data_IF_619724577992
#
_entry.id   IF_619724577992
#
_cell.length_a   1.000
_cell.length_b   1.000
_cell.length_c   1.000
_cell.angle_alpha   90.00
_cell.angle_beta   90.00
_cell.angle_gamma   90.00
#
_symmetry.space_group_name_H-M   'P 1'
#
loop_
_entity.id
_entity.type
_entity.pdbx_description
1 polymer ?
#
# COMPACT_ATOMS: atom_id res chain seq x y z
N UNK A 1 6.47 -40.94 -14.59
CA UNK A 1 5.25 -40.31 -14.39
C UNK A 1 4.71 -38.96 -15.44
N UNK A 2 4.28 -39.36 -16.77
CA UNK A 2 4.40 -38.26 -17.36
C UNK A 2 3.27 -37.33 -17.16
N UNK A 3 3.86 -35.75 -16.36
CA UNK A 3 3.27 -34.93 -15.36
C UNK A 3 2.29 -34.17 -16.39
N UNK A 4 1.65 -34.25 -17.56
CA UNK A 4 1.62 -33.49 -18.37
C UNK A 4 -0.74 -33.70 -18.27
N UNK A 5 -1.02 -34.40 -17.31
CA UNK A 5 -2.52 -34.41 -17.32
C UNK A 5 -2.85 -34.99 -15.07
N UNK A 6 -2.54 -34.17 -14.39
CA UNK A 6 -2.71 -34.33 -12.78
C UNK A 6 -4.06 -33.86 -12.79
N UNK A 7 -5.11 -34.40 -12.57
CA UNK A 7 -6.67 -34.57 -12.58
C UNK A 7 -6.29 -34.33 -11.21
N UNK A 8 -6.37 -32.77 -10.67
CA UNK A 8 -6.64 -32.05 -9.56
C UNK A 8 -8.26 -32.26 -8.56
N UNK A 9 -8.77 -32.99 -9.41
CA UNK A 9 -10.38 -33.10 -8.85
C UNK A 9 -10.45 -34.77 -8.11
N UNK A 10 -9.20 -35.81 -8.12
CA UNK A 10 -9.17 -37.03 -7.50
C UNK A 10 -8.16 -36.99 -6.72
N UNK A 11 -7.73 -35.77 -6.15
CA UNK A 11 -6.61 -35.96 -5.41
C UNK A 11 -7.43 -35.97 -3.87
N UNK A 12 -6.30 -36.08 -3.05
CA UNK A 12 -7.06 -36.09 -1.87
C UNK A 12 -6.73 -34.55 -1.40
N UNK A 13 -7.61 -34.31 -0.47
CA UNK A 13 -8.03 -32.48 -0.40
C UNK A 13 -8.77 -32.30 1.33
N UNK A 14 -8.65 -31.48 1.48
CA UNK A 14 -9.62 -30.72 3.02
C UNK A 14 -9.60 -29.29 2.91
N UNK A 15 -10.58 -28.78 3.41
CA UNK A 15 -10.63 -27.22 3.70
C UNK A 15 -9.43 -26.50 4.31
N UNK A 16 -9.48 -25.61 3.78
CA UNK A 16 -8.22 -24.62 4.10
C UNK A 16 -8.54 -24.48 6.16
N UNK A 17 -9.56 -24.76 6.19
CA UNK A 17 -9.63 -24.49 8.01
C UNK A 17 -9.40 -25.37 8.60
N UNK A 18 -9.73 -26.88 7.81
CA UNK A 18 -9.22 -28.18 8.35
C UNK A 18 -7.97 -28.42 7.97
N UNK A 19 -7.38 -27.70 7.93
CA UNK A 19 -5.21 -27.98 7.48
C UNK A 19 -4.92 -28.83 8.99
N UNK A 20 -5.73 -29.15 9.70
CA UNK A 20 -4.86 -29.94 11.01
C UNK A 20 -5.23 -31.66 10.78
N UNK A 21 -6.30 -31.85 9.72
CA UNK A 21 -6.75 -32.94 9.27
C UNK A 21 -5.49 -33.59 7.96
N UNK A 22 -4.89 -32.54 7.36
CA UNK A 22 -3.68 -32.81 6.67
C UNK A 22 -2.72 -33.92 6.86
N UNK A 23 -2.21 -35.00 5.90
CA UNK A 23 -1.63 -36.08 6.56
C UNK A 23 0.00 -35.66 6.57
N UNK A 24 1.06 -36.31 7.97
CA UNK A 24 2.52 -36.55 7.97
C UNK A 24 2.99 -37.14 6.89
N UNK A 25 3.53 -36.52 5.68
CA UNK A 25 3.64 -37.33 4.39
C UNK A 25 4.32 -36.58 3.61
N UNK A 26 5.60 -36.37 2.70
CA UNK A 26 6.07 -35.71 1.66
C UNK A 26 4.98 -35.82 0.72
N UNK A 27 5.04 -34.25 0.23
CA UNK A 27 3.91 -33.83 -1.16
C UNK A 27 4.23 -32.46 -1.65
N UNK A 28 3.93 -32.85 -3.26
CA UNK A 28 3.72 -31.33 -3.66
C UNK A 28 1.97 -31.04 -3.00
N UNK A 29 1.50 -29.78 -2.15
CA UNK A 29 0.12 -29.38 -2.21
C UNK A 29 -0.07 -28.41 -3.31
N UNK A 30 -1.37 -28.45 -3.39
CA UNK A 30 -2.31 -27.06 -4.68
C UNK A 30 -2.89 -27.09 -3.55
N UNK A 31 -3.29 -25.43 -3.72
CA UNK A 31 -4.22 -24.48 -2.80
C UNK A 31 -5.48 -23.77 -4.31
N UNK A 32 -6.39 -24.60 -4.22
CA UNK A 32 -7.34 -24.16 -5.22
C UNK A 32 -8.50 -23.15 -4.71
N UNK A 33 -9.44 -22.92 -5.34
CA UNK A 33 -10.67 -22.29 -4.97
C UNK A 33 -11.42 -22.60 -5.45
N UNK A 34 -12.80 -22.36 -5.05
CA UNK A 34 -13.97 -23.12 -5.18
C UNK A 34 -15.04 -23.25 -6.63
N UNK A 35 -13.85 -22.77 -7.72
CA UNK A 35 -13.85 -22.85 -9.17
C UNK A 35 -12.81 -23.99 -9.78
N UNK A 36 -12.15 -24.65 -9.01
CA UNK A 36 -10.91 -25.33 -9.09
C UNK A 36 -9.36 -24.42 -9.76
N UNK A 37 -9.60 -23.27 -9.83
CA UNK A 37 -8.49 -22.64 -10.18
C UNK A 37 -6.89 -22.57 -8.91
N UNK A 38 -6.42 -23.28 -9.53
CA UNK A 38 -4.73 -23.29 -8.60
C UNK A 38 -4.28 -22.04 -7.97
N UNK A 39 -4.47 -21.19 -7.10
CA UNK A 39 -3.96 -20.37 -6.45
C UNK A 39 -2.26 -20.36 -5.80
N UNK A 40 -2.36 -21.33 -5.62
CA UNK A 40 -0.90 -21.61 -4.56
C UNK A 40 -0.40 -23.16 -4.96
N UNK A 41 1.34 -22.99 -5.43
CA UNK A 41 1.58 -24.56 -4.98
C UNK A 41 2.89 -24.72 -4.35
N UNK A 42 3.12 -25.61 -3.51
CA UNK A 42 4.10 -25.62 -2.57
C UNK A 42 4.57 -26.92 -2.53
N UNK A 43 5.88 -27.43 -2.08
CA UNK A 43 6.21 -28.81 -1.51
C UNK A 43 6.86 -28.68 -0.12
N UNK A 44 6.64 -30.11 0.47
CA UNK A 44 7.14 -30.40 1.96
C UNK A 44 7.60 -31.78 1.74
N UNK A 45 8.40 -31.92 2.91
CA UNK A 45 8.43 -33.18 3.09
C UNK A 45 7.69 -34.18 4.34
N UNK A 46 7.20 -32.83 5.32
CA UNK A 46 6.09 -33.26 6.16
C UNK A 46 4.60 -32.56 6.25
N UNK A 47 3.50 -32.72 5.37
CA UNK A 47 2.62 -32.16 5.03
C UNK A 47 1.62 -30.70 6.61
N UNK A 48 1.42 -32.02 7.38
CA UNK A 48 0.27 -31.38 8.10
C UNK A 48 2.10 -30.07 8.74
N UNK A 49 2.91 -30.33 9.29
CA UNK A 49 4.32 -29.70 9.89
C UNK A 49 4.14 -28.39 9.07
N UNK A 50 3.90 -28.42 7.92
CA UNK A 50 4.00 -27.49 6.69
C UNK A 50 2.98 -26.69 7.27
N UNK A 51 1.88 -26.73 7.56
CA UNK A 51 0.64 -26.03 7.15
C UNK A 51 0.45 -25.50 8.74
N UNK A 52 1.05 -25.36 10.16
CA UNK A 52 1.23 -25.59 11.13
C UNK A 52 1.63 -23.98 11.11
N UNK A 53 2.27 -23.04 11.01
CA UNK A 53 3.11 -22.31 10.36
C UNK A 53 3.47 -21.93 9.48
N UNK A 54 2.66 -21.80 8.27
CA UNK A 54 2.68 -21.74 6.70
C UNK A 54 2.56 -20.17 6.20
N UNK A 55 3.87 -20.15 5.65
CA UNK A 55 3.44 -18.42 5.37
C UNK A 55 2.57 -17.65 5.12
N UNK A 56 2.25 -18.13 4.11
CA UNK A 56 0.63 -17.60 3.35
C UNK A 56 -0.38 -18.23 4.39
N UNK A 57 -0.72 -18.59 5.08
CA UNK A 57 -1.89 -19.22 5.66
C UNK A 57 -2.88 -17.84 6.19
N UNK A 58 -2.32 -16.66 6.66
CA UNK A 58 -3.15 -15.50 6.51
C UNK A 58 -3.54 -15.19 5.66
N UNK A 59 -3.08 -14.65 4.02
CA UNK A 59 -3.44 -14.50 3.26
C UNK A 59 -4.39 -15.16 2.26
N UNK A 60 -4.21 -16.61 2.30
CA UNK A 60 -5.41 -17.67 2.67
C UNK A 60 -6.47 -17.72 2.86
N UNK A 61 -6.15 -17.60 4.86
CA UNK A 61 -7.57 -17.58 5.33
C UNK A 61 -8.54 -16.40 4.73
N UNK A 62 -7.81 -15.10 4.48
CA UNK A 62 -8.66 -13.72 3.97
C UNK A 62 -9.30 -14.27 2.44
N UNK A 63 -8.50 -14.44 1.55
CA UNK A 63 -9.24 -15.39 0.43
C UNK A 63 -10.33 -16.39 0.80
N UNK A 64 -10.33 -17.08 1.82
CA UNK A 64 -11.57 -17.86 2.01
C UNK A 64 -12.82 -17.65 2.89
N UNK A 65 -13.08 -16.14 2.87
CA UNK A 65 -13.92 -15.63 3.42
C UNK A 65 -14.48 -15.22 2.49
N UNK A 66 -14.36 -14.90 0.78
CA UNK A 66 -14.97 -14.86 -0.54
C UNK A 66 -14.99 -15.79 -1.23
N UNK A 67 -14.29 -17.01 -1.34
CA UNK A 67 -14.30 -18.26 -2.12
C UNK A 67 -13.92 -18.83 -1.30
N UNK A 68 -14.66 -20.44 -1.03
CA UNK A 68 -14.08 -21.57 -0.44
C UNK A 68 -12.66 -22.34 -0.92
N UNK A 69 -11.68 -22.32 -0.11
CA UNK A 69 -10.54 -22.92 -0.81
C UNK A 69 -10.41 -24.22 0.39
N UNK A 70 -9.35 -25.15 -0.81
CA UNK A 70 -8.94 -26.32 -0.87
C UNK A 70 -7.73 -26.52 -0.55
N UNK A 71 -7.35 -27.64 0.29
CA UNK A 71 -5.78 -27.54 -0.31
C UNK A 71 -5.73 -29.31 -0.45
N UNK A 72 -5.53 -29.26 -1.99
CA UNK A 72 -5.23 -30.96 -2.40
C UNK A 72 -3.87 -31.24 -2.19
N UNK A 73 -3.46 -32.66 -2.40
CA UNK A 73 -1.93 -33.13 -2.23
C UNK A 73 -1.51 -34.31 -2.83
N UNK A 74 -0.70 -34.09 -3.55
CA UNK A 74 -0.14 -35.70 -3.84
C UNK A 74 0.77 -35.83 -3.31
N UNK A 75 0.82 -37.35 -2.90
CA UNK A 75 1.40 -38.01 -2.57
C UNK A 75 3.25 -38.10 -3.17
N UNK A 76 3.92 -37.89 -2.42
CA UNK A 76 5.56 -37.83 -2.89
C UNK A 76 6.70 -38.53 -1.62
N UNK A 77 6.25 -39.34 -0.77
CA UNK A 77 7.00 -39.97 -0.07
C UNK A 77 7.92 -40.63 -0.90
N UNK A 78 8.15 -41.26 -1.87
CA UNK A 78 9.04 -42.34 -2.74
C UNK A 78 9.93 -41.50 -3.25
N UNK A 79 9.79 -40.28 -3.66
CA UNK A 79 10.73 -39.02 -4.62
C UNK A 79 10.55 -37.88 -3.81
N UNK A 80 11.15 -37.97 -2.75
CA UNK A 80 11.67 -36.68 -2.19
C UNK A 80 12.43 -35.92 -2.71
N UNK A 81 13.81 -36.72 -2.99
CA UNK A 81 14.70 -36.12 -3.94
C UNK A 81 14.67 -35.09 -5.04
N UNK A 82 12.90 -35.59 -5.97
CA UNK A 82 12.75 -34.88 -7.03
C UNK A 82 11.49 -33.75 -6.34
N UNK A 83 10.97 -33.18 -5.05
CA UNK A 83 10.13 -32.77 -5.04
C UNK A 83 10.12 -30.98 -5.58
N UNK A 84 11.64 -30.56 -5.13
CA UNK A 84 11.90 -29.28 -6.31
C UNK A 84 11.61 -29.26 -7.83
N UNK A 85 12.20 -30.02 -8.52
CA UNK A 85 11.93 -30.41 -9.60
C UNK A 85 10.64 -30.53 -10.21
N UNK A 86 9.61 -31.26 -9.27
CA UNK A 86 8.01 -31.30 -9.47
C UNK A 86 7.60 -30.09 -9.18
N UNK A 87 7.64 -29.11 -8.31
CA UNK A 87 7.06 -28.01 -7.63
C UNK A 87 7.53 -27.23 -8.83
N UNK A 88 8.66 -26.58 -9.25
CA UNK A 88 8.88 -26.04 -10.20
C UNK A 88 8.54 -26.39 -11.68
N UNK A 89 8.42 -27.83 -12.23
CA UNK A 89 7.82 -27.78 -12.98
C UNK A 89 6.03 -27.23 -12.89
N UNK A 90 5.08 -28.00 -11.97
CA UNK A 90 4.07 -27.68 -11.70
C UNK A 90 3.85 -26.31 -11.87
N UNK A 91 4.61 -25.47 -11.45
CA UNK A 91 4.29 -23.80 -10.79
C UNK A 91 4.17 -23.01 -12.36
N UNK A 92 4.89 -23.82 -13.41
CA UNK A 92 5.25 -23.35 -14.75
C UNK A 92 4.35 -23.27 -15.55
N UNK A 93 3.39 -25.10 -15.20
CA UNK A 93 2.28 -25.26 -16.14
C UNK A 93 0.94 -24.48 -15.51
N UNK A 94 0.96 -24.50 -14.19
CA UNK A 94 -0.29 -23.79 -13.64
C UNK A 94 -0.77 -22.28 -13.59
N UNK A 95 0.68 -21.76 -13.47
CA UNK A 95 1.18 -20.53 -13.53
C UNK A 95 0.01 -19.58 -11.98
N UNK A 96 0.15 -20.43 -11.32
CA UNK A 96 -0.32 -19.90 -9.86
C UNK A 96 0.34 -18.79 -9.43
N UNK A 97 -1.80 -17.53 -9.10
CA UNK A 97 -1.27 -16.63 -8.79
C UNK A 97 -0.45 -15.99 -7.69
N UNK A 98 -0.21 -16.77 -6.85
CA UNK A 98 0.34 -16.48 -5.46
C UNK A 98 1.60 -16.82 -5.26
N UNK A 99 2.22 -17.55 -6.45
CA UNK A 99 4.04 -18.19 -6.18
C UNK A 99 4.52 -17.08 -6.50
N UNK A 100 4.07 -16.25 -7.80
CA UNK A 100 5.17 -15.13 -7.74
C UNK A 100 4.48 -13.28 -6.84
N UNK A 101 4.24 -13.48 -5.50
CA UNK A 101 3.85 -12.48 -5.15
C UNK A 101 4.29 -12.19 -4.23
N UNK A 102 4.77 -11.06 -2.98
CA UNK A 102 4.88 -11.26 -1.71
C UNK A 102 4.25 -11.78 -0.64
N UNK A 103 4.67 -12.58 -0.32
CA UNK A 103 3.65 -13.08 1.28
C UNK A 103 3.53 -11.70 2.53
N UNK A 104 2.47 -11.30 2.78
CA UNK A 104 2.27 -9.73 2.90
C UNK A 104 2.32 -10.92 4.48
N UNK A 105 3.45 -10.37 5.47
CA UNK A 105 3.53 -11.04 6.70
C UNK A 105 2.32 -10.40 7.70
N UNK A 106 2.03 -11.15 8.63
CA UNK A 106 1.05 -9.96 9.89
C UNK A 106 2.50 -9.40 10.88
N UNK A 107 2.49 -8.31 11.22
CA UNK A 107 3.07 -7.73 11.99
C UNK A 107 3.00 -8.21 13.59
N UNK A 108 4.14 -8.15 13.86
CA UNK A 108 4.40 -8.31 15.28
C UNK A 108 3.74 -7.44 15.89
N UNK A 109 3.05 -7.95 17.12
CA UNK A 109 2.66 -6.86 17.88
C UNK A 109 3.57 -6.07 18.95
N UNK A 110 4.11 -5.08 18.60
CA UNK A 110 4.77 -4.28 19.56
C UNK A 110 3.46 -3.93 20.45
N UNK A 111 3.89 -4.17 22.03
CA UNK A 111 3.01 -4.07 23.04
C UNK A 111 2.93 -2.25 23.29
N UNK A 112 1.93 -1.66 22.84
CA UNK A 112 1.75 -0.02 23.21
C UNK A 112 1.87 0.25 24.53
N UNK A 113 3.24 1.06 24.78
CA UNK A 113 3.08 2.00 25.84
C UNK A 113 1.56 2.85 25.43
N UNK A 114 0.68 2.61 25.91
CA UNK A 114 0.02 3.73 26.23
C UNK A 114 0.44 5.09 27.47
N UNK A 115 -0.41 6.05 27.05
CA UNK A 115 -0.30 7.44 27.79
C UNK A 115 1.06 7.67 28.59
N UNK A 116 0.86 9.25 26.63
CA UNK A 116 1.20 10.89 27.21
C UNK A 116 0.69 11.56 27.09
N UNK A 117 -0.43 12.48 28.09
CA UNK A 117 -1.25 13.37 27.04
C UNK A 117 -0.26 14.59 26.79
N UNK A 118 -0.27 15.15 25.80
CA UNK A 118 -0.03 15.75 25.18
C UNK A 118 0.28 17.73 25.75
N UNK A 119 1.42 17.86 26.32
CA UNK A 119 1.73 19.08 26.63
C UNK A 119 1.31 20.57 25.41
N UNK A 120 0.42 21.23 25.70
CA UNK A 120 -0.31 21.95 24.91
C UNK A 120 0.67 23.47 24.68
N UNK A 121 2.26 23.05 25.12
CA UNK A 121 2.95 24.38 24.85
C UNK A 121 3.85 24.63 23.64
N UNK A 122 3.58 23.87 22.47
CA UNK A 122 4.22 24.11 21.27
C UNK A 122 3.91 25.33 20.55
N UNK A 123 2.56 25.42 20.87
CA UNK A 123 1.85 26.46 19.87
C UNK A 123 2.10 27.87 19.77
N UNK A 124 3.02 28.59 21.06
CA UNK A 124 3.05 29.57 21.35
C UNK A 124 4.79 30.19 20.34
N UNK A 125 5.12 28.74 20.28
CA UNK A 125 6.67 29.34 19.78
C UNK A 125 6.82 29.53 18.15
N UNK A 126 5.30 29.44 17.54
CA UNK A 126 5.59 30.14 15.88
C UNK A 126 4.81 31.16 15.67
N UNK A 127 4.03 31.95 16.34
CA UNK A 127 3.46 33.25 16.27
C UNK A 127 4.49 34.43 16.20
N UNK A 128 5.88 34.06 16.53
CA UNK A 128 6.93 34.96 16.41
C UNK A 128 7.55 35.90 14.89
N UNK A 129 7.53 35.20 13.86
CA UNK A 129 7.72 34.96 12.82
C UNK A 129 7.16 35.59 11.39
N UNK A 130 6.12 36.15 11.14
CA UNK A 130 5.31 36.43 10.43
C UNK A 130 3.99 37.88 10.02
N UNK A 131 4.83 38.71 9.83
CA UNK A 131 3.99 39.90 10.11
C UNK A 131 2.78 40.23 9.02
N UNK A 132 1.54 40.85 10.19
CA UNK A 132 0.76 41.05 9.48
C UNK A 132 -0.49 40.23 8.48
N UNK A 133 -0.53 39.25 8.43
CA UNK A 133 -1.73 38.17 8.09
C UNK A 133 -2.62 37.38 8.98
N UNK A 134 -3.23 38.57 9.05
CA UNK A 134 -4.81 38.18 10.09
C UNK A 134 -5.20 37.20 9.16
N UNK A 135 -4.78 36.12 9.26
CA UNK A 135 -6.33 35.00 8.27
C UNK A 135 -5.91 33.70 9.59
N UNK A 136 -7.02 34.13 9.99
CA UNK A 136 -7.10 32.91 11.76
C UNK A 136 -8.16 32.31 10.68
N UNK A 137 -7.43 31.14 10.00
CA UNK A 137 -7.84 30.05 9.61
C UNK A 137 -8.63 29.24 10.82
N UNK A 138 -9.94 29.00 10.59
CA UNK A 138 -10.63 28.13 11.79
C UNK A 138 -9.86 26.53 11.54
N UNK A 139 -9.03 25.94 12.50
CA UNK A 139 -8.67 24.61 12.07
C UNK A 139 -9.69 24.10 12.06
N UNK A 140 -10.57 23.46 10.88
CA UNK A 140 -11.22 22.52 10.71
C UNK A 140 -10.21 20.98 11.57
N UNK A 141 -11.44 20.61 13.08
CA UNK A 141 -10.41 20.09 12.96
C UNK A 141 -10.33 18.22 12.63
N UNK A 142 -9.37 17.93 11.81
CA UNK A 142 -9.23 16.52 11.08
C UNK A 142 -9.46 15.58 12.04
N UNK A 143 -9.80 15.60 13.08
CA UNK A 143 -10.76 14.62 13.85
C UNK A 143 -11.42 13.38 12.91
N UNK A 144 -11.44 13.21 11.78
CA UNK A 144 -12.10 11.90 11.51
C UNK A 144 -11.30 10.77 10.13
N UNK A 145 -9.48 11.04 10.62
CA UNK A 145 -8.88 10.12 10.27
C UNK A 145 -9.84 9.27 11.52
N UNK A 146 -10.81 7.95 11.46
CA UNK A 146 -10.59 7.22 11.84
C UNK A 146 -9.42 6.44 12.24
N UNK A 147 -8.92 6.43 13.48
CA UNK A 147 -7.88 5.62 13.98
C UNK A 147 -8.13 4.32 13.53
N UNK A 148 -7.92 3.88 12.17
CA UNK A 148 -7.86 2.58 11.88
C UNK A 148 -6.65 1.91 13.00
N UNK A 149 -7.44 0.67 13.90
CA UNK A 149 -6.97 -0.18 14.14
C UNK A 149 -5.27 -0.71 13.57
N UNK A 150 -3.97 -0.46 14.39
CA UNK A 150 -3.11 -0.93 13.25
C UNK A 150 -3.35 -2.79 13.19
N UNK A 151 -2.89 -2.71 11.76
CA UNK A 151 -3.10 -4.25 10.97
C UNK A 151 -4.40 -4.33 10.58
N UNK A 152 -5.84 -3.79 10.41
CA UNK A 152 -6.79 -3.68 9.72
C UNK A 152 -6.36 -2.83 7.98
N UNK A 153 -7.46 -4.20 7.33
CA UNK A 153 -7.06 -3.33 5.36
C UNK A 153 -7.90 -2.72 5.18
N UNK A 154 -7.87 -1.73 4.38
CA UNK A 154 -8.30 -0.40 4.07
C UNK A 154 -8.59 -0.79 2.67
N UNK A 155 -9.88 -1.07 2.66
CA UNK A 155 -10.69 -1.27 1.38
C UNK A 155 -10.81 -0.07 0.47
N UNK A 156 -9.75 0.07 -0.61
CA UNK A 156 -10.12 1.72 -1.01
C UNK A 156 -10.50 1.34 -2.60
N UNK A 157 -10.92 2.11 -3.48
CA UNK A 157 -10.94 2.63 -4.96
C UNK A 157 -10.19 3.70 -5.24
N UNK A 158 -9.00 3.61 -6.52
CA UNK A 158 -7.99 4.45 -7.27
C UNK A 158 -8.13 4.95 -8.38
N UNK A 159 -8.01 6.04 -8.68
CA UNK A 159 -8.28 6.88 -10.22
C UNK A 159 -7.08 7.26 -10.42
N UNK A 160 -6.93 7.28 -11.71
CA UNK A 160 -5.84 8.11 -12.22
C UNK A 160 -6.03 8.92 -12.53
N UNK A 161 -5.55 10.79 -12.20
CA UNK A 161 -5.70 12.03 -12.59
C UNK A 161 -4.42 12.10 -13.47
N UNK A 162 -4.91 12.29 -15.13
CA UNK A 162 -3.54 12.87 -15.89
C UNK A 162 -3.33 14.82 -15.78
N UNK A 163 -2.44 15.14 -15.01
CA UNK A 163 -2.49 16.80 -14.93
C UNK A 163 -1.32 17.42 -15.97
N UNK A 164 -1.70 18.06 -17.02
CA UNK A 164 -0.27 18.58 -17.44
C UNK A 164 0.57 17.57 -17.74
N UNK A 165 0.62 16.32 -18.12
CA UNK A 165 1.36 15.44 -18.25
C UNK A 165 2.00 14.64 -16.99
N UNK A 166 1.52 14.53 -15.79
CA UNK A 166 1.94 14.33 -14.51
C UNK A 166 0.52 13.23 -14.50
N UNK A 167 0.85 11.63 -14.17
CA UNK A 167 -0.16 11.02 -13.53
C UNK A 167 -0.15 10.88 -12.11
N UNK A 168 -1.13 11.47 -11.38
CA UNK A 168 -1.54 11.28 -10.10
C UNK A 168 -2.41 9.97 -9.39
N UNK A 169 -2.16 8.73 -8.80
CA UNK A 169 -3.41 8.23 -8.36
C UNK A 169 -3.88 8.51 -7.44
N UNK A 170 -5.43 8.81 -7.30
CA UNK A 170 -5.68 9.03 -6.40
C UNK A 170 -6.56 8.01 -5.77
N UNK A 171 -6.51 8.08 -4.24
CA UNK A 171 -7.20 6.93 -3.67
C UNK A 171 -8.72 6.80 -2.64
N UNK A 172 -9.52 6.55 -2.79
CA UNK A 172 -10.65 6.91 -2.49
C UNK A 172 -11.45 6.31 -1.13
N UNK A 173 -11.55 6.58 0.25
CA UNK A 173 -12.04 5.43 0.95
C UNK A 173 -13.45 5.09 1.01
N UNK A 174 -13.64 4.43 1.54
CA UNK A 174 -15.38 3.76 1.66
C UNK A 174 -16.12 5.12 2.04
N UNK A 175 -15.80 6.04 2.97
CA UNK A 175 -16.53 7.58 3.72
C UNK A 175 -16.39 8.61 2.36
N UNK A 176 -15.99 8.15 1.10
CA UNK A 176 -15.49 9.36 0.15
C UNK A 176 -14.33 10.16 0.47
N UNK A 177 -13.59 10.02 1.59
CA UNK A 177 -12.25 10.74 1.54
C UNK A 177 -11.21 10.53 0.70
N UNK A 178 -10.66 11.50 0.20
CA UNK A 178 -9.59 11.04 -1.00
C UNK A 178 -7.93 11.22 -0.62
N UNK A 179 -6.95 10.11 -0.99
CA UNK A 179 -5.73 10.40 -0.70
C UNK A 179 -4.73 9.90 -2.00
N UNK A 180 -3.77 10.48 -1.86
CA UNK A 180 -2.31 9.82 -2.51
C UNK A 180 -1.66 8.73 -1.42
N UNK A 181 -1.00 8.16 -2.88
CA UNK A 181 -0.27 7.31 -1.77
C UNK A 181 1.52 7.50 -1.85
N UNK A 182 2.08 7.64 -0.81
CA UNK A 182 3.11 8.13 -0.78
C UNK A 182 4.36 8.15 -1.82
N UNK A 183 3.85 6.87 -2.45
CA UNK A 183 5.34 6.13 -3.95
C UNK A 183 4.80 7.84 -4.68
N UNK A 184 3.78 8.02 -5.01
CA UNK A 184 3.44 9.05 -5.87
C UNK A 184 4.12 10.52 -5.88
N UNK A 185 4.26 10.75 -4.27
CA UNK A 185 4.71 12.25 -3.55
C UNK A 185 6.21 11.47 -3.88
N UNK A 186 6.51 10.73 -3.79
CA UNK A 186 8.38 9.94 -3.95
C UNK A 186 8.86 9.95 -4.72
N UNK A 187 7.74 9.92 -6.36
CA UNK A 187 8.36 9.83 -7.28
C UNK A 187 8.09 11.03 -8.00
N UNK A 188 7.18 12.04 -7.59
CA UNK A 188 7.29 13.39 -8.35
C UNK A 188 8.26 14.27 -7.83
N UNK A 189 8.71 13.97 -6.39
CA UNK A 189 10.16 14.75 -6.19
C UNK A 189 11.47 14.44 -5.96
N UNK A 190 11.84 12.77 -6.27
CA UNK A 190 12.80 12.51 -6.48
C UNK A 190 13.02 12.32 -7.57
N UNK A 191 12.10 11.66 -8.71
CA UNK A 191 12.11 11.70 -10.41
C UNK A 191 12.64 9.68 -10.06
N UNK A 192 12.53 8.78 -8.69
CA UNK A 192 12.73 7.52 -8.74
C UNK A 192 12.19 7.05 -7.69
N UNK A 193 11.98 5.64 -7.55
CA UNK A 193 11.22 4.56 -7.06
C UNK A 193 11.52 5.13 -5.59
N UNK A 194 10.73 4.90 -4.79
CA UNK A 194 10.74 5.53 -3.33
C UNK A 194 11.95 4.13 -2.91
N UNK A 195 13.22 4.41 -2.21
CA UNK A 195 14.26 3.46 -2.23
C UNK A 195 14.52 2.86 -0.63
N UNK A 196 13.95 1.73 -0.60
CA UNK A 196 13.78 0.08 0.38
C UNK A 196 13.01 0.85 1.61
N UNK A 197 11.28 0.21 2.24
CA UNK A 197 10.92 0.15 2.88
C UNK A 197 11.38 -0.11 4.47
N UNK A 198 12.34 0.75 4.78
CA UNK A 198 12.73 1.11 6.16
C UNK A 198 11.36 1.65 6.81
N UNK A 199 10.56 1.08 6.64
CA UNK A 199 9.49 2.05 7.06
C UNK A 199 9.33 3.36 8.22
N UNK A 200 10.31 3.17 9.39
CA UNK A 200 10.05 4.54 10.13
C UNK A 200 11.23 5.55 9.41
N UNK A 201 11.93 5.18 8.19
CA UNK A 201 12.83 5.99 7.65
C UNK A 201 11.68 7.03 6.82
N UNK A 202 10.77 6.44 6.42
CA UNK A 202 9.65 7.07 4.79
C UNK A 202 9.35 8.51 6.31
N UNK A 203 8.77 7.33 6.99
CA UNK A 203 7.38 8.24 8.40
C UNK A 203 8.15 9.31 8.51
N UNK A 204 9.66 9.53 9.07
CA UNK A 204 9.94 10.45 9.62
C UNK A 204 10.47 11.24 8.44
N UNK A 205 10.88 11.11 7.64
CA UNK A 205 10.97 11.96 5.94
C UNK A 205 9.61 12.55 5.65
N UNK A 206 8.47 12.02 5.92
CA UNK A 206 7.11 12.32 5.77
C UNK A 206 6.79 13.46 6.70
N UNK A 207 7.09 13.21 8.07
CA UNK A 207 7.04 14.28 8.88
C UNK A 207 7.60 15.23 8.83
N UNK A 208 9.13 15.03 8.63
CA UNK A 208 10.04 16.74 8.67
C UNK A 208 9.36 17.36 7.23
N UNK A 209 8.56 16.49 6.51
CA UNK A 209 8.09 17.05 5.02
C UNK A 209 7.12 18.19 5.53
N UNK A 210 6.40 17.75 6.39
CA UNK A 210 4.80 18.06 6.64
C UNK A 210 5.20 19.54 7.57
N UNK A 211 6.36 19.06 8.75
CA UNK A 211 6.96 20.17 10.02
C UNK A 211 6.92 21.08 9.18
N UNK A 212 7.19 21.31 7.95
CA UNK A 212 8.08 22.75 6.95
C UNK A 212 6.74 23.50 6.71
N UNK A 213 5.81 22.51 6.63
CA UNK A 213 4.79 23.34 5.66
C UNK A 213 4.15 24.27 6.66
N UNK A 214 3.82 25.94 6.38
CA UNK A 214 3.69 27.12 7.40
C UNK A 214 2.40 27.21 7.91
N UNK A 215 1.52 25.68 7.46
CA UNK A 215 -0.01 25.81 8.21
C UNK A 215 -0.22 24.94 9.51
N UNK A 216 -0.50 25.49 10.20
CA UNK A 216 -0.96 24.05 11.86
C UNK A 216 -1.78 23.39 10.96
N UNK A 217 -2.65 23.19 10.56
CA UNK A 217 -3.72 22.53 9.71
C UNK A 217 -3.08 20.93 9.52
N UNK A 218 -1.54 20.68 10.03
CA UNK A 218 -1.21 19.38 10.06
C UNK A 218 -0.59 18.72 11.09
N UNK A 219 -0.14 19.78 12.24
CA UNK A 219 0.08 19.91 13.55
C UNK A 219 -0.40 18.30 14.13
N UNK A 220 -0.24 16.97 14.70
CA UNK A 220 -0.22 16.14 14.72
C UNK A 220 -0.88 14.72 14.47
N UNK A 221 -0.67 15.22 12.75
CA UNK A 221 -0.83 14.41 12.06
C UNK A 221 0.01 12.87 12.41
N UNK A 222 0.00 12.12 12.39
CA UNK A 222 0.90 11.02 12.53
C UNK A 222 0.40 10.10 10.55
N UNK A 223 1.90 10.06 10.54
CA UNK A 223 1.86 8.75 9.31
C UNK A 223 2.02 7.18 10.20
N UNK A 224 1.44 6.17 9.48
CA UNK A 224 1.51 5.00 9.82
C UNK A 224 1.33 4.29 8.36
N UNK A 225 1.99 2.97 7.82
CA UNK A 225 1.87 1.85 7.10
C UNK A 225 0.95 0.94 7.54
N UNK A 226 -0.04 1.60 5.61
CA UNK A 226 -1.85 0.86 5.97
C UNK A 226 -1.37 -0.01 4.91
N UNK A 227 -2.08 -1.27 5.38
CA UNK A 227 -2.01 -2.28 3.98
C UNK A 227 -3.61 -1.88 3.26
N UNK A 228 -3.35 -1.79 2.06
CA UNK A 228 -4.34 -1.30 1.15
C UNK A 228 -4.86 -2.24 0.50
N UNK A 229 -6.17 -2.63 0.20
CA UNK A 229 -6.74 -3.57 -1.08
C UNK A 229 -7.81 -2.73 -2.08
N UNK A 230 -6.91 -2.88 -3.09
CA UNK A 230 -8.02 -2.05 -4.22
C UNK A 230 -9.11 -2.92 -4.45
N UNK A 231 -10.43 -2.45 -4.56
CA UNK A 231 -11.55 -3.01 -4.89
C UNK A 231 -11.83 -3.38 -5.94
N UNK A 232 -10.87 -2.90 -6.85
CA UNK A 232 -10.99 -2.69 -8.51
C UNK A 232 -10.52 -4.23 -9.16
N UNK A 233 -9.03 -4.48 -8.04
CA UNK A 233 -7.89 -5.37 -8.90
C UNK A 233 -7.78 -6.18 -7.67
N UNK A 234 -8.22 -6.43 -6.83
CA UNK A 234 -7.89 -7.13 -5.39
C UNK A 234 -6.44 -6.76 -5.33
N UNK A 235 -5.89 -5.73 -5.60
CA UNK A 235 -4.07 -5.47 -5.63
C UNK A 235 -4.16 -5.27 -4.03
N UNK A 236 -3.29 -6.00 -3.02
CA UNK A 236 -3.08 -5.38 -1.96
C UNK A 236 -1.34 -4.65 -2.08
N UNK A 237 -1.35 -3.87 -0.97
CA UNK A 237 -0.39 -2.97 -1.19
C UNK A 237 -0.27 -2.33 0.21
N UNK A 238 0.87 -2.41 0.74
CA UNK A 238 1.67 -1.59 1.99
C UNK A 238 2.23 0.18 1.56
N UNK A 239 1.16 0.76 1.75
CA UNK A 239 1.55 2.36 1.88
C UNK A 239 1.28 3.03 2.99
N UNK A 240 1.99 3.99 3.13
CA UNK A 240 1.35 5.56 3.63
C UNK A 240 0.40 6.52 2.47
N UNK A 241 -0.83 6.84 3.50
CA UNK A 241 -1.73 7.52 2.40
C UNK A 241 -1.33 9.07 2.95
N UNK A 242 -1.66 9.64 2.25
CA UNK A 242 -1.32 11.73 2.63
C UNK A 242 -2.91 11.79 1.42
N UNK A 243 -3.62 12.76 2.93
CA UNK A 243 -4.73 13.61 2.48
C UNK A 243 -4.23 14.25 1.43
N UNK A 244 -5.63 13.78 0.91
CA UNK A 244 -5.49 14.62 -0.85
C UNK A 244 -4.93 16.08 -0.41
N UNK A 245 -4.91 16.84 0.44
CA UNK A 245 -5.42 18.26 0.53
C UNK A 245 -3.76 18.40 1.09
N UNK A 246 -3.63 17.43 1.95
CA UNK A 246 -1.70 17.61 2.35
C UNK A 246 -1.32 17.40 1.34
N UNK A 247 -1.53 16.68 -0.05
CA UNK A 247 -0.64 16.13 -0.55
C UNK A 247 -0.53 17.65 -1.73
N UNK A 248 -1.23 18.14 -1.61
CA UNK A 248 -1.64 19.60 -2.37
C UNK A 248 -0.71 20.80 -1.67
N UNK A 249 -1.06 21.15 -0.85
CA UNK A 249 -0.30 22.10 -0.09
C UNK A 249 1.38 21.57 -0.26
N UNK A 250 1.57 20.60 0.12
CA UNK A 250 3.31 19.79 0.36
C UNK A 250 3.45 20.60 -1.28
N UNK A 251 2.95 20.22 -2.34
CA UNK A 251 3.43 20.51 -3.40
C UNK A 251 3.22 21.71 -3.69
N UNK A 252 2.31 22.85 -3.76
CA UNK A 252 2.59 23.97 -3.30
C UNK A 252 3.44 24.52 -2.71
N UNK A 253 3.95 24.12 -1.50
CA UNK A 253 5.30 24.57 -0.51
C UNK A 253 6.33 24.22 -1.52
N UNK A 254 6.50 23.10 -2.38
CA UNK A 254 8.01 22.94 -2.97
C UNK A 254 8.07 24.50 -4.05
N UNK A 255 7.29 25.10 -4.16
CA UNK A 255 7.24 26.31 -5.21
C UNK A 255 8.74 26.73 -4.50
N UNK A 256 8.64 26.93 -3.45
CA UNK A 256 9.53 27.52 -2.65
C UNK A 256 11.15 27.54 -2.64
N UNK A 257 11.33 26.45 -3.30
CA UNK A 257 12.49 25.53 -3.43
C UNK A 257 13.27 25.53 -5.00
N UNK A 258 11.97 26.12 -5.61
CA UNK A 258 13.06 26.49 -7.00
C UNK A 258 13.40 27.66 -6.78
N UNK A 259 14.17 27.83 -7.46
CA UNK A 259 15.39 29.09 -7.79
C UNK A 259 15.28 29.41 -9.32
N UNK A 260 16.08 30.74 -9.47
CA UNK A 260 15.95 31.73 -10.34
C UNK A 260 14.42 31.76 -11.55
N UNK A 261 14.55 31.79 -12.78
CA UNK A 261 13.51 32.05 -13.50
C UNK A 261 12.58 31.54 -13.46
N UNK A 262 12.41 30.07 -13.42
CA UNK A 262 11.46 29.18 -12.89
C UNK A 262 10.43 29.49 -11.93
N UNK A 263 10.90 29.85 -10.72
CA UNK A 263 10.20 30.66 -9.53
C UNK A 263 9.25 32.03 -9.44
N UNK A 264 10.31 32.37 -10.34
CA UNK A 264 9.42 33.77 -10.98
C UNK A 264 8.15 33.82 -11.83
N UNK A 265 8.69 32.99 -12.65
CA UNK A 265 7.41 32.68 -13.49
C UNK A 265 6.57 32.17 -12.77
N UNK A 266 6.31 31.25 -11.93
CA UNK A 266 5.59 30.27 -10.89
C UNK A 266 4.86 31.58 -9.84
N UNK A 267 5.86 32.42 -9.91
CA UNK A 267 5.02 33.47 -8.18
C UNK A 267 4.31 34.39 -9.13
N UNK A 268 4.79 34.76 -10.77
CA UNK A 268 3.68 35.70 -11.57
C UNK A 268 2.57 34.76 -12.28
N UNK A 269 2.75 33.53 -11.60
CA UNK A 269 1.76 32.71 -12.77
C UNK A 269 1.98 32.66 -14.59
N UNK A 270 3.15 33.15 -14.64
CA UNK A 270 3.19 32.89 -16.31
C UNK A 270 4.04 31.99 -16.66
N UNK A 271 4.34 31.16 -16.05
CA UNK A 271 5.05 29.31 -15.81
C UNK A 271 4.18 28.48 -16.84
N UNK A 272 4.62 28.40 -18.14
CA UNK A 272 4.60 27.16 -19.24
C UNK A 272 5.11 25.90 -19.18
N UNK A 273 4.61 24.76 -18.76
CA UNK A 273 4.84 23.56 -18.84
C UNK A 273 5.72 23.10 -19.68
N UNK A 274 6.91 22.54 -20.18
CA UNK A 274 7.96 21.81 -20.85
C UNK A 274 7.95 20.80 -20.72
N UNK A 275 8.42 20.01 -22.10
CA UNK A 275 8.03 18.44 -21.96
C UNK A 275 8.98 18.18 -21.13
N UNK A 276 10.58 18.28 -20.62
CA UNK A 276 11.25 17.80 -19.99
C UNK A 276 10.98 18.39 -18.43
N UNK A 277 10.18 19.19 -18.05
CA UNK A 277 10.25 19.70 -16.98
C UNK A 277 9.78 19.01 -15.69
N UNK A 278 10.34 18.34 -14.57
CA UNK A 278 9.69 17.83 -13.20
C UNK A 278 8.78 18.02 -12.88
N UNK A 279 8.13 16.11 -13.02
CA UNK A 279 6.92 16.31 -12.60
C UNK A 279 6.07 17.48 -11.26
N UNK A 280 6.91 17.62 -10.84
CA UNK A 280 6.26 18.44 -9.57
C UNK A 280 6.22 19.78 -9.56
N UNK A 281 7.36 20.37 -10.69
CA UNK A 281 6.81 21.61 -11.06
C UNK A 281 5.93 22.08 -12.06
N UNK A 282 5.50 21.30 -12.73
CA UNK A 282 4.70 20.86 -13.65
C UNK A 282 3.09 21.34 -12.68
N UNK A 283 2.77 20.01 -12.17
CA UNK A 283 1.89 19.77 -11.09
C UNK A 283 1.95 21.19 -10.06
N UNK A 284 2.75 21.84 -9.69
CA UNK A 284 2.56 22.95 -8.98
C UNK A 284 1.94 24.04 -9.59
N UNK A 285 2.56 24.25 -11.13
CA UNK A 285 2.11 25.26 -11.79
C UNK A 285 0.55 25.35 -11.70
N UNK A 286 0.32 24.34 -12.13
CA UNK A 286 -1.32 23.60 -12.29
C UNK A 286 -2.30 23.68 -11.16
N UNK A 287 -1.07 23.60 -9.72
CA UNK A 287 -2.11 23.67 -8.71
C UNK A 287 -2.04 25.10 -7.99
N UNK A 288 -2.20 25.89 -8.73
CA UNK A 288 -1.92 27.01 -8.28
C UNK A 288 -3.14 27.95 -8.56
N UNK A 289 -4.01 27.20 -9.50
CA UNK A 289 -4.88 28.03 -10.32
C UNK A 289 -6.64 26.88 -10.37
N UNK A 290 -6.04 25.43 -9.49
CA UNK A 290 -6.91 24.22 -9.63
C UNK A 290 -6.47 23.39 -8.46
N UNK A 291 -7.34 22.78 -7.97
CA UNK A 291 -7.40 21.68 -6.91
C UNK A 291 -7.57 20.31 -7.71
N UNK A 292 -7.10 19.20 -7.51
CA UNK A 292 -7.02 17.78 -7.97
C UNK A 292 -8.76 17.92 -7.36
N UNK A 293 -8.69 17.89 -6.21
CA UNK A 293 -10.47 17.77 -5.89
C UNK A 293 -11.52 18.46 -6.92
N UNK A 294 -11.07 19.27 -7.65
CA UNK A 294 -12.40 19.55 -8.40
C UNK A 294 -12.84 18.82 -10.06
N UNK A 295 -11.06 18.06 -9.77
CA UNK A 295 -10.95 16.80 -10.94
C UNK A 295 -11.91 15.71 -10.83
N UNK A 296 -12.30 15.12 -9.36
CA UNK A 296 -13.06 14.15 -8.73
C UNK A 296 -14.21 14.70 -8.39
N UNK A 297 -14.72 15.96 -9.24
CA UNK A 297 -16.42 15.91 -8.87
C UNK A 297 -17.09 15.96 -10.40
N UNK A 298 -16.67 15.69 -11.82
CA UNK A 298 -16.42 15.40 -12.94
C UNK A 298 -16.63 13.61 -13.37
#
# INVERSE_FOLDING_TARGET
MLIEDIDLSTLPSVYLLEKEQLPNLAAIYFVCDSKGQVLYIGRTVNLVERWKDHHRFQQLKRFNRKNLISISWMDCSKQINLLSKLENKLIKIYNPSLNWTRVVSPIRKITSFENNPISLKVVDKYQQSYGNTKNVIEVESWEELEPMPEGEIREITRQFLYVDGVEVEVCTNTNGKHFVRHNVYWWMIYGRKNPNIVSEKIIQDLESAIDRLPTIRWSGYRFRIETIVFSEDDVEVESILFPLVMFEDLIRWLKLNYTGKSREELEKGEYKPKPDDPASIKLCAWLQRNSLSSLLQT
#
